data_IF_908472450419
#
_entry.id   IF_908472450419
#
_cell.length_a   1.000
_cell.length_b   1.000
_cell.length_c   1.000
_cell.angle_alpha   90.00
_cell.angle_beta   90.00
_cell.angle_gamma   90.00
#
_symmetry.space_group_name_H-M   'P 1'
#
loop_
_entity.id
_entity.type
_entity.pdbx_description
1 polymer ?
#
# COMPACT_ATOMS: atom_id res chain seq x y z
N UNK A 1 -32.22 82.31 28.69
CA UNK A 1 -31.65 82.64 27.74
C UNK A 1 -30.52 81.68 27.21
N UNK A 2 -30.48 81.31 25.88
CA UNK A 2 -29.75 80.03 24.76
C UNK A 2 -29.14 78.50 26.05
N UNK A 3 -29.48 77.90 25.13
CA UNK A 3 -28.83 76.66 26.01
C UNK A 3 -29.04 75.43 24.51
N UNK A 4 -28.37 75.89 23.08
CA UNK A 4 -27.77 74.80 22.24
C UNK A 4 -28.87 73.34 22.31
N UNK A 5 -29.27 73.66 20.91
CA UNK A 5 -29.56 72.39 20.15
C UNK A 5 -28.85 71.22 20.17
N UNK A 6 -28.00 70.32 20.42
CA UNK A 6 -27.30 69.36 20.16
C UNK A 6 -27.82 68.20 18.85
N UNK A 7 -27.19 68.30 17.74
CA UNK A 7 -27.30 67.59 16.90
C UNK A 7 -27.25 65.90 16.75
N UNK A 8 -28.28 65.33 16.60
CA UNK A 8 -27.98 63.86 16.25
C UNK A 8 -26.90 63.47 14.98
N UNK A 9 -26.17 62.79 15.39
CA UNK A 9 -25.14 62.24 14.55
C UNK A 9 -25.49 61.15 13.71
N UNK A 10 -25.80 60.78 12.23
CA UNK A 10 -26.58 60.07 11.65
C UNK A 10 -24.88 59.49 11.58
N UNK A 11 -24.82 58.04 11.82
CA UNK A 11 -24.20 57.34 11.33
C UNK A 11 -24.11 56.96 9.92
N UNK A 12 -23.38 57.15 9.06
CA UNK A 12 -23.41 56.62 7.63
C UNK A 12 -23.22 55.08 7.38
N UNK A 13 -24.28 54.06 7.09
CA UNK A 13 -23.33 52.97 6.68
C UNK A 13 -22.17 52.69 5.93
N UNK A 14 -20.90 52.79 6.16
CA UNK A 14 -19.83 52.96 4.95
C UNK A 14 -20.34 51.44 4.25
N UNK A 15 -19.61 52.23 2.87
CA UNK A 15 -19.68 51.11 1.75
C UNK A 15 -18.61 49.82 1.77
N UNK A 16 -19.04 48.75 2.25
CA UNK A 16 -17.67 47.20 2.16
C UNK A 16 -17.37 47.11 0.85
N UNK A 17 -15.98 47.48 1.01
CA UNK A 17 -15.12 47.03 -0.36
C UNK A 17 -15.04 46.05 -0.26
N UNK A 18 -15.30 45.62 -1.66
CA UNK A 18 -15.56 44.14 -2.48
C UNK A 18 -13.72 43.56 -2.17
N UNK A 19 -13.64 42.56 -1.98
CA UNK A 19 -12.35 41.96 -1.69
C UNK A 19 -11.72 42.20 -3.22
N UNK A 20 -10.87 41.96 -3.67
CA UNK A 20 -10.48 41.53 -5.21
C UNK A 20 -10.45 40.30 -5.03
N UNK A 21 -10.59 39.40 -6.22
CA UNK A 21 -11.11 38.34 -6.72
C UNK A 21 -9.70 37.20 -6.36
N UNK A 22 -9.04 36.62 -5.56
CA UNK A 22 -7.94 35.82 -5.33
C UNK A 22 -7.91 35.24 -6.74
N UNK A 23 -7.02 35.85 -7.46
CA UNK A 23 -6.77 34.62 -8.58
C UNK A 23 -5.65 33.76 -8.29
N UNK A 24 -6.31 32.70 -8.13
CA UNK A 24 -5.71 31.41 -8.20
C UNK A 24 -4.72 31.39 -9.14
N UNK A 25 -3.45 31.86 -9.46
CA UNK A 25 -2.07 31.12 -10.49
C UNK A 25 -1.99 29.18 -9.88
N UNK A 26 -3.05 28.83 -11.61
CA UNK A 26 -2.78 27.37 -11.83
C UNK A 26 -0.96 27.43 -11.86
N UNK A 27 -0.18 26.06 -10.91
CA UNK A 27 0.58 25.78 -11.40
C UNK A 27 0.72 25.57 -12.80
N UNK A 28 1.89 25.83 -13.57
CA UNK A 28 2.30 25.87 -15.07
C UNK A 28 2.26 24.63 -15.66
N UNK A 29 3.25 23.43 -14.47
CA UNK A 29 3.32 22.32 -14.80
C UNK A 29 2.31 21.46 -15.00
N UNK A 30 1.97 20.95 -16.46
CA UNK A 30 1.05 19.97 -16.53
C UNK A 30 0.71 18.64 -15.38
N UNK A 31 -0.35 18.53 -14.95
CA UNK A 31 -0.51 17.44 -14.18
C UNK A 31 0.36 16.15 -14.38
N UNK A 32 -0.18 15.97 -15.64
CA UNK A 32 0.59 14.40 -16.06
C UNK A 32 1.75 14.23 -16.34
N UNK A 33 2.59 15.21 -16.16
CA UNK A 33 4.00 15.54 -16.40
C UNK A 33 4.76 14.87 -14.81
N UNK A 34 4.07 15.48 -13.85
CA UNK A 34 4.25 15.20 -12.23
C UNK A 34 3.71 14.23 -12.34
N UNK A 35 2.78 13.19 -12.70
CA UNK A 35 2.98 11.66 -12.68
C UNK A 35 3.42 10.63 -13.16
N UNK A 36 3.39 11.52 -14.08
CA UNK A 36 5.05 10.61 -14.84
C UNK A 36 6.28 10.27 -14.39
N UNK A 37 7.09 11.51 -14.19
CA UNK A 37 7.93 10.95 -13.43
C UNK A 37 8.29 10.75 -11.93
N UNK A 38 6.75 10.54 -11.18
CA UNK A 38 6.50 10.14 -9.93
C UNK A 38 6.04 8.86 -10.10
N UNK A 39 5.74 8.13 -11.26
CA UNK A 39 5.89 6.77 -11.12
C UNK A 39 7.11 6.34 -12.04
N UNK A 40 7.76 6.79 -12.90
CA UNK A 40 9.11 6.06 -12.94
C UNK A 40 9.97 6.51 -12.28
N UNK A 41 10.23 6.75 -10.95
CA UNK A 41 11.13 7.46 -10.14
C UNK A 41 11.20 6.76 -8.86
N UNK A 42 9.69 6.44 -8.57
CA UNK A 42 9.34 5.78 -7.29
C UNK A 42 8.63 4.33 -7.65
N UNK A 43 8.68 3.94 -8.64
CA UNK A 43 7.98 2.90 -9.21
C UNK A 43 8.43 1.53 -9.70
N UNK A 44 9.83 1.70 -9.97
CA UNK A 44 10.87 0.47 -10.56
C UNK A 44 10.68 -0.54 -9.12
N UNK A 45 9.94 -1.74 -10.29
CA UNK A 45 10.23 -3.35 -9.09
C UNK A 45 11.38 -4.01 -9.01
N UNK A 46 11.86 -3.71 -7.93
CA UNK A 46 13.37 -3.97 -7.13
C UNK A 46 12.85 -4.38 -5.90
N UNK A 47 11.95 -3.59 -4.77
CA UNK A 47 11.57 -4.29 -4.11
C UNK A 47 10.55 -4.83 -3.51
N UNK A 48 10.86 -6.18 -3.04
CA UNK A 48 9.15 -6.59 -2.50
C UNK A 48 8.46 -6.12 -1.88
N UNK A 49 7.39 -6.19 -1.92
CA UNK A 49 6.05 -6.14 -0.93
C UNK A 49 5.82 -6.85 0.58
N UNK A 50 5.45 -6.12 1.65
CA UNK A 50 5.29 -6.93 2.05
C UNK A 50 3.68 -7.45 2.38
N UNK A 51 3.67 -8.83 2.42
CA UNK A 51 2.32 -9.18 2.51
C UNK A 51 1.62 -10.31 3.04
N UNK A 52 0.73 -10.38 3.89
CA UNK A 52 0.15 -11.39 4.58
C UNK A 52 -0.24 -12.61 3.77
N UNK A 53 0.31 -13.98 3.80
CA UNK A 53 -0.19 -14.81 3.55
C UNK A 53 -0.57 -15.64 4.34
N UNK A 54 -1.89 -16.30 4.04
CA UNK A 54 -2.36 -17.52 5.16
C UNK A 54 -2.10 -18.82 4.72
N UNK A 55 -1.48 -19.43 5.94
CA UNK A 55 -0.72 -21.03 5.94
C UNK A 55 -1.41 -21.78 5.34
N UNK A 56 -2.97 -21.78 5.24
CA UNK A 56 -3.82 -22.98 4.53
C UNK A 56 -3.84 -22.43 3.21
N UNK A 57 -3.20 -21.32 2.52
CA UNK A 57 -3.35 -21.06 1.14
C UNK A 57 -2.25 -21.72 0.71
N UNK A 58 -0.88 -21.57 1.05
CA UNK A 58 0.44 -22.72 0.96
C UNK A 58 0.44 -23.96 1.52
N UNK A 59 -0.27 -23.93 2.41
CA UNK A 59 -0.16 -25.58 3.11
C UNK A 59 -1.34 -26.51 3.11
N UNK A 60 -2.00 -26.47 2.61
CA UNK A 60 -3.74 -27.02 2.46
C UNK A 60 -4.09 -28.29 2.95
N UNK A 61 -4.65 -27.93 3.96
CA UNK A 61 -4.91 -29.23 4.67
C UNK A 61 -6.35 -29.00 5.95
N UNK A 62 -7.19 -30.12 5.17
CA UNK A 62 -8.65 -29.69 5.73
C UNK A 62 -8.79 -30.22 7.33
N UNK A 63 -8.10 -31.26 7.79
CA UNK A 63 -7.98 -31.58 9.54
C UNK A 63 -7.25 -30.60 10.59
N UNK A 64 -5.86 -29.79 9.78
CA UNK A 64 -5.04 -28.57 10.39
C UNK A 64 -5.76 -27.39 10.41
N UNK A 65 -5.63 -27.12 11.44
CA UNK A 65 -5.79 -25.51 12.11
C UNK A 65 -4.53 -24.54 12.57
N UNK A 66 -4.02 -23.69 12.20
CA UNK A 66 -2.65 -22.98 12.39
C UNK A 66 -3.01 -22.16 13.57
N UNK A 67 -2.38 -21.39 14.19
CA UNK A 67 -2.00 -20.38 15.01
C UNK A 67 -0.65 -19.79 15.04
N UNK A 68 -0.60 -18.25 14.57
CA UNK A 68 -1.49 -17.79 13.79
C UNK A 68 -1.55 -18.61 12.81
N UNK A 69 -3.20 -18.22 11.78
CA UNK A 69 -3.73 -18.52 10.66
C UNK A 69 -2.69 -17.91 9.48
N UNK A 70 -1.97 -16.95 9.21
CA UNK A 70 -1.36 -16.51 8.53
C UNK A 70 -0.19 -15.72 9.22
N UNK A 71 1.01 -15.70 8.08
CA UNK A 71 2.05 -14.62 8.37
C UNK A 71 2.80 -13.91 7.05
N UNK A 72 3.62 -13.34 7.43
CA UNK A 72 3.75 -12.12 6.86
C UNK A 72 5.21 -12.48 5.84
N UNK A 73 5.48 -12.34 4.62
CA UNK A 73 6.11 -12.87 3.91
C UNK A 73 6.88 -11.30 2.46
N UNK A 74 7.95 -11.63 2.45
CA UNK A 74 7.79 -10.30 1.20
C UNK A 74 7.61 -11.07 -0.12
N UNK A 75 7.33 -10.22 -0.99
CA UNK A 75 7.09 -10.89 -2.47
C UNK A 75 6.97 -10.16 -3.09
N UNK A 76 7.17 -9.91 -4.76
CA UNK A 76 7.74 -9.22 -6.26
C UNK A 76 6.06 -9.77 -6.79
N UNK A 77 5.16 -8.58 -6.98
CA UNK A 77 3.89 -8.53 -7.31
C UNK A 77 4.04 -7.30 -8.32
N UNK A 78 2.83 -7.40 -9.27
CA UNK A 78 2.43 -6.30 -10.23
C UNK A 78 2.55 -4.70 -9.04
N UNK A 79 2.04 -4.64 -7.99
CA UNK A 79 2.32 -3.21 -7.31
C UNK A 79 3.11 -3.40 -6.36
N UNK A 80 4.17 -3.61 -6.27
CA UNK A 80 5.80 -3.71 -5.79
C UNK A 80 6.11 -3.14 -6.69
N UNK A 81 6.10 -2.84 -8.31
CA UNK A 81 6.70 -1.34 -8.60
C UNK A 81 6.15 -2.07 -10.19
N UNK A 82 6.04 -0.85 -11.51
CA UNK A 82 6.10 -1.24 -12.65
C UNK A 82 7.52 -1.55 -13.34
N UNK A 83 6.78 -2.22 -14.43
CA UNK A 83 7.92 -2.84 -15.39
C UNK A 83 7.58 -1.71 -16.61
N UNK A 84 8.68 -1.48 -17.56
CA UNK A 84 8.51 -0.96 -18.67
C UNK A 84 9.91 -1.89 -19.96
N UNK A 85 9.21 -2.04 -21.11
CA UNK A 85 7.97 -2.26 -21.74
C UNK A 85 6.83 -3.33 -20.74
N UNK A 86 5.77 -3.10 -20.99
CA UNK A 86 4.51 -3.56 -20.57
C UNK A 86 4.42 -5.04 -20.72
N UNK A 87 5.19 -5.74 -21.99
CA UNK A 87 5.69 -6.76 -21.97
C UNK A 87 6.01 -7.95 -20.53
N UNK A 88 6.59 -6.81 -19.70
CA UNK A 88 7.84 -7.74 -18.76
C UNK A 88 6.79 -7.45 -17.31
N UNK A 89 7.17 -8.39 -15.98
CA UNK A 89 6.47 -8.58 -15.27
C UNK A 89 7.11 -8.37 -14.05
N UNK A 90 7.25 -7.93 -13.15
CA UNK A 90 8.29 -7.49 -11.63
C UNK A 90 8.17 -9.26 -11.55
N UNK A 91 9.38 -9.57 -11.20
CA UNK A 91 9.24 -11.19 -10.66
C UNK A 91 10.62 -11.20 -9.97
N UNK A 92 10.65 -12.35 -8.72
CA UNK A 92 11.67 -12.26 -7.85
C UNK A 92 13.12 -13.24 -8.86
N UNK A 93 14.14 -11.84 -8.38
CA UNK A 93 15.16 -11.83 -8.61
C UNK A 93 16.09 -12.94 -7.38
N UNK A 94 15.91 -13.30 -6.65
CA UNK A 94 16.22 -13.45 -5.48
C UNK A 94 15.69 -13.96 -4.15
N UNK A 95 15.25 -15.47 -4.06
CA UNK A 95 14.51 -16.22 -2.79
C UNK A 95 15.44 -16.58 -1.76
N UNK A 96 15.07 -16.28 -0.37
CA UNK A 96 15.13 -16.92 0.54
C UNK A 96 13.94 -17.73 1.43
N UNK A 97 14.52 -19.13 1.53
CA UNK A 97 13.42 -19.61 2.84
C UNK A 97 13.40 -18.99 4.24
N UNK A 98 12.48 -18.44 4.53
CA UNK A 98 12.13 -18.15 6.00
C UNK A 98 11.41 -19.10 6.55
N UNK A 99 11.95 -19.55 7.95
CA UNK A 99 11.25 -20.82 8.50
C UNK A 99 10.25 -20.13 9.95
N UNK A 100 8.93 -20.20 9.84
CA UNK A 100 8.02 -19.63 10.98
C UNK A 100 7.20 -20.81 11.86
N UNK A 101 7.55 -21.00 12.79
CA UNK A 101 6.69 -21.75 14.11
C UNK A 101 5.44 -21.46 13.77
N UNK A 102 4.48 -22.89 13.96
CA UNK A 102 3.06 -22.28 14.20
C UNK A 102 2.35 -23.89 15.24
N UNK A 103 1.84 -22.91 16.24
CA UNK A 103 1.09 -23.71 17.01
C UNK A 103 -0.32 -24.75 16.14
N UNK A 104 -0.62 -25.79 15.91
CA UNK A 104 -1.46 -26.41 14.88
C UNK A 104 -1.91 -27.39 15.93
N UNK A 105 -3.37 -27.09 15.89
CA UNK A 105 -4.21 -28.09 15.88
C UNK A 105 -4.86 -28.77 14.82
N UNK A 106 -4.62 -30.28 14.93
CA UNK A 106 -5.09 -31.46 14.43
C UNK A 106 -5.58 -32.14 14.46
N UNK A 107 -6.75 -32.38 14.00
CA UNK A 107 -8.17 -33.25 14.09
C UNK A 107 -7.82 -35.10 13.55
N UNK A 108 -7.37 -35.94 14.41
CA UNK A 108 -6.84 -37.43 13.97
C UNK A 108 -8.02 -38.01 13.99
N UNK A 109 -7.60 -39.18 13.21
CA UNK A 109 -8.83 -40.42 13.36
C UNK A 109 -9.37 -40.64 14.52
N UNK A 110 -10.99 -40.52 14.91
CA UNK A 110 -11.42 -40.99 16.08
C UNK A 110 -11.71 -39.67 16.32
N UNK A 111 -11.66 -38.77 16.33
CA UNK A 111 -12.14 -37.17 16.59
C UNK A 111 -11.47 -36.98 17.76
N UNK A 112 -9.97 -37.19 17.79
CA UNK A 112 -9.17 -36.87 19.22
C UNK A 112 -8.47 -35.94 18.22
N UNK A 113 -7.90 -34.59 18.83
CA UNK A 113 -7.23 -33.51 18.94
C UNK A 113 -5.94 -33.68 18.94
N UNK A 114 -4.94 -33.53 18.82
CA UNK A 114 -3.65 -33.61 18.76
C UNK A 114 -3.24 -31.80 18.37
N UNK A 115 -2.31 -31.52 19.91
CA UNK A 115 -1.43 -30.00 19.29
C UNK A 115 -0.33 -30.13 19.26
N UNK A 116 0.64 -29.51 18.37
CA UNK A 116 2.14 -29.73 18.05
C UNK A 116 2.48 -28.17 17.81
N UNK A 117 3.58 -27.98 18.04
CA UNK A 117 4.66 -26.94 17.06
C UNK A 117 5.13 -27.55 15.79
N UNK A 118 4.61 -26.92 14.27
CA UNK A 118 5.11 -27.33 13.50
C UNK A 118 5.92 -26.23 12.64
N UNK A 119 7.19 -26.51 12.19
CA UNK A 119 8.11 -25.81 11.57
C UNK A 119 7.81 -25.33 10.18
N UNK A 120 7.36 -24.67 9.31
CA UNK A 120 7.21 -23.93 7.92
C UNK A 120 7.67 -23.17 7.17
N UNK A 121 8.20 -23.66 6.10
CA UNK A 121 9.32 -22.58 5.35
C UNK A 121 8.54 -22.27 4.06
N UNK A 122 8.59 -20.64 4.23
CA UNK A 122 8.27 -19.64 3.39
C UNK A 122 9.47 -19.04 2.01
N UNK A 123 8.77 -18.64 0.81
CA UNK A 123 9.79 -18.24 0.25
C UNK A 123 9.31 -16.31 0.32
N UNK A 124 10.39 -16.42 0.74
CA UNK A 124 10.87 -14.55 0.94
C UNK A 124 11.40 -13.79 0.08
N UNK A 125 10.96 -12.96 -1.18
CA UNK A 125 11.67 -12.71 -2.08
C UNK A 125 12.69 -12.07 -1.44
N UNK A 126 13.98 -11.28 -1.85
CA UNK A 126 15.00 -10.20 -1.23
C UNK A 126 14.93 -9.57 -2.24
N UNK A 127 15.10 -9.66 -3.47
CA UNK A 127 14.97 -8.66 -4.54
C UNK A 127 14.20 -9.16 -5.85
N UNK A 128 13.78 -7.94 -6.56
CA UNK A 128 12.90 -8.28 -7.83
C UNK A 128 13.33 -7.48 -8.97
N UNK A 129 13.19 -8.16 -9.76
CA UNK A 129 13.63 -7.65 -11.47
C UNK A 129 12.35 -7.98 -12.54
N UNK A 130 12.53 -6.90 -13.68
CA UNK A 130 11.44 -7.06 -14.62
C UNK A 130 12.28 -8.12 -15.87
N UNK A 131 11.25 -9.06 -15.65
CA UNK A 131 11.29 -10.34 -16.87
C UNK A 131 10.20 -10.28 -17.80
N UNK A 132 10.59 -11.05 -18.84
CA UNK A 132 9.64 -11.08 -20.16
C UNK A 132 8.59 -12.45 -19.36
N UNK A 133 7.39 -12.38 -20.01
CA UNK A 133 6.32 -13.71 -19.52
C UNK A 133 7.18 -14.98 -19.64
N UNK A 134 7.90 -15.33 -20.54
CA UNK A 134 8.14 -15.84 -21.64
C UNK A 134 9.28 -16.91 -20.82
N UNK A 135 10.56 -15.89 -19.93
CA UNK A 135 11.04 -16.22 -18.91
C UNK A 135 11.31 -17.76 -18.20
N UNK A 136 11.10 -18.79 -18.91
CA UNK A 136 11.85 -20.29 -17.86
C UNK A 136 12.99 -20.42 -17.20
N UNK A 137 13.47 -19.26 -16.67
CA UNK A 137 14.38 -19.52 -15.97
C UNK A 137 13.96 -20.69 -14.90
N UNK A 138 14.25 -21.71 -15.00
CA UNK A 138 14.47 -23.17 -14.14
C UNK A 138 15.06 -22.58 -12.80
#
# INVERSE_FOLDING_TARGET
MDGAARPVLLLRCGTVASRPRSTVIAPSSSPVSTWRNGAAEGGAARFPSRRTVCVQDIYPNGSKRYTPHCTIVHRCAPDAGCCTPPEEHCQPKTIEKIVRRFLVRELIDGGEQRTTVEKLAFDNHTECECRAKYDHTR
#
